data_IF_790385594870
#
_entry.id   IF_790385594870
#
_cell.length_a   1.000
_cell.length_b   1.000
_cell.length_c   1.000
_cell.angle_alpha   90.00
_cell.angle_beta   90.00
_cell.angle_gamma   90.00
#
_symmetry.space_group_name_H-M   'P 1'
#
loop_
_entity.id
_entity.type
_entity.pdbx_description
1 polymer ?
#
# COMPACT_ATOMS: atom_id res chain seq x y z
N UNK A 1 11.89 -13.61 -6.43
CA UNK A 1 12.64 -14.11 -7.05
C UNK A 1 13.79 -14.76 -6.14
N UNK A 2 14.87 -14.56 -5.69
CA UNK A 2 16.13 -14.74 -5.36
C UNK A 2 15.31 -16.20 -4.21
N UNK A 3 14.57 -15.14 -3.25
CA UNK A 3 14.33 -16.17 -1.80
C UNK A 3 13.06 -17.69 -2.45
N UNK A 4 12.46 -17.44 -3.62
CA UNK A 4 11.93 -18.63 -4.15
C UNK A 4 12.84 -19.78 -4.21
N UNK A 5 14.12 -19.29 -5.44
CA UNK A 5 14.97 -19.97 -6.03
C UNK A 5 15.79 -20.81 -5.11
N UNK A 6 15.97 -20.20 -3.46
CA UNK A 6 16.58 -20.71 -2.88
C UNK A 6 16.01 -21.76 -2.82
N UNK A 7 14.92 -21.81 -1.80
CA UNK A 7 13.82 -22.17 -1.27
C UNK A 7 13.44 -23.84 -2.21
N UNK A 8 13.76 -23.58 -3.59
CA UNK A 8 13.60 -24.02 -4.61
C UNK A 8 14.90 -25.24 -5.10
N UNK A 9 15.78 -24.76 -4.75
CA UNK A 9 17.56 -25.66 -4.88
C UNK A 9 17.65 -24.77 -6.33
N UNK A 10 17.06 -24.13 -6.60
CA UNK A 10 17.33 -23.04 -7.78
C UNK A 10 18.60 -22.20 -7.94
N UNK A 11 19.87 -22.35 -7.51
CA UNK A 11 20.87 -22.04 -7.07
C UNK A 11 21.93 -21.06 -8.12
N UNK A 12 21.68 -21.66 -9.48
CA UNK A 12 22.78 -21.18 -10.27
C UNK A 12 21.48 -20.23 -11.26
N UNK A 13 22.76 -18.65 -10.38
CA UNK A 13 22.74 -17.56 -11.16
C UNK A 13 22.82 -17.34 -12.85
N UNK A 14 21.46 -16.88 -13.26
CA UNK A 14 22.08 -16.68 -14.66
C UNK A 14 21.63 -15.28 -15.13
N UNK A 15 21.73 -14.48 -16.54
CA UNK A 15 21.07 -13.33 -16.87
C UNK A 15 19.53 -12.84 -16.54
N UNK A 16 19.11 -12.36 -15.22
CA UNK A 16 17.69 -12.33 -15.55
C UNK A 16 17.26 -13.75 -14.82
N UNK A 17 17.88 -14.92 -14.25
CA UNK A 17 16.91 -15.85 -13.99
C UNK A 17 18.08 -16.59 -13.08
N UNK A 18 16.98 -17.47 -12.25
CA UNK A 18 18.24 -18.71 -11.63
C UNK A 18 17.99 -20.22 -11.82
N UNK A 19 18.83 -21.27 -12.19
CA UNK A 19 18.66 -22.33 -12.34
C UNK A 19 18.78 -23.52 -11.70
N UNK A 20 18.22 -24.29 -11.15
CA UNK A 20 18.69 -25.49 -10.35
C UNK A 20 17.42 -26.65 -10.07
N UNK A 21 17.41 -27.81 -9.64
CA UNK A 21 16.59 -28.99 -9.21
C UNK A 21 15.29 -28.84 -10.12
N UNK A 22 15.70 -28.65 -11.59
CA UNK A 22 14.38 -28.63 -12.10
C UNK A 22 13.60 -27.54 -12.38
N UNK A 23 13.58 -26.27 -11.48
CA UNK A 23 13.23 -25.28 -11.44
C UNK A 23 14.21 -24.32 -12.48
N UNK A 24 13.31 -23.11 -13.10
CA UNK A 24 13.95 -21.75 -13.68
C UNK A 24 13.14 -20.41 -13.00
N UNK A 25 13.78 -20.00 -11.90
CA UNK A 25 13.18 -18.86 -11.45
C UNK A 25 13.42 -17.44 -11.91
N UNK A 26 12.66 -16.81 -12.34
CA UNK A 26 12.64 -15.37 -12.55
C UNK A 26 11.66 -14.46 -12.31
N UNK A 27 12.26 -12.92 -12.79
CA UNK A 27 10.77 -11.81 -11.65
C UNK A 27 10.74 -11.29 -12.63
N UNK A 28 9.51 -10.03 -12.48
CA UNK A 28 9.22 -8.65 -13.45
C UNK A 28 9.98 -7.74 -12.06
N UNK A 29 10.23 -6.58 -12.86
CA UNK A 29 10.62 -5.65 -12.16
C UNK A 29 9.88 -4.57 -12.45
N UNK A 30 8.36 -4.63 -11.48
CA UNK A 30 7.51 -4.04 -11.61
C UNK A 30 6.14 -4.27 -12.87
N UNK A 31 5.27 -3.00 -13.58
CA UNK A 31 5.24 -3.64 -14.45
C UNK A 31 6.47 -3.54 -15.85
N UNK A 32 6.36 -5.01 -16.46
CA UNK A 32 7.29 -5.11 -17.79
C UNK A 32 6.07 -4.44 -18.77
N UNK A 33 4.94 -4.52 -19.16
CA UNK A 33 4.06 -4.37 -20.13
C UNK A 33 2.87 -3.50 -19.38
N UNK A 34 2.60 -2.52 -20.17
CA UNK A 34 1.65 -1.72 -19.82
C UNK A 34 0.70 -1.32 -21.46
N UNK A 35 -0.52 -1.46 -20.71
CA UNK A 35 -1.41 -0.34 -21.99
C UNK A 35 -0.73 0.90 -23.09
N UNK A 36 -0.82 0.43 -24.15
CA UNK A 36 -0.52 1.40 -25.32
C UNK A 36 -0.59 2.55 -25.21
N UNK A 37 0.41 3.57 -25.54
CA UNK A 37 -0.71 4.95 -25.65
C UNK A 37 -0.98 5.31 -26.52
N UNK A 38 -1.77 6.55 -26.52
CA UNK A 38 -2.89 7.16 -27.51
C UNK A 38 -2.23 7.06 -28.96
N UNK A 39 -1.12 7.42 -28.68
CA UNK A 39 -0.48 7.49 -30.35
C UNK A 39 -0.39 6.45 -30.48
N UNK A 40 -0.22 4.98 -30.40
CA UNK A 40 0.05 3.89 -30.67
C UNK A 40 -1.55 3.15 -31.54
N UNK A 41 -2.29 3.76 -31.12
CA UNK A 41 -3.60 3.18 -31.83
C UNK A 41 -4.04 4.42 -33.01
N UNK A 42 -3.13 5.41 -33.26
CA UNK A 42 -3.12 6.09 -34.17
C UNK A 42 -2.51 7.18 -34.32
N UNK A 43 -1.60 8.01 -35.18
CA UNK A 43 -0.55 8.79 -34.73
C UNK A 43 -1.18 10.36 -35.04
N UNK A 44 -2.45 10.64 -34.77
CA UNK A 44 -2.94 11.95 -35.37
C UNK A 44 -3.35 12.07 -33.68
N UNK A 45 -3.16 11.19 -32.66
CA UNK A 45 -3.22 11.00 -30.69
C UNK A 45 -1.93 11.25 -30.42
N UNK A 46 -0.81 11.84 -30.99
CA UNK A 46 0.62 12.63 -30.87
C UNK A 46 -0.03 13.72 -30.14
N UNK A 47 -0.35 14.42 -31.40
CA UNK A 47 -0.86 16.23 -30.66
C UNK A 47 -2.38 16.17 -30.40
N UNK A 48 -2.51 16.81 -29.43
CA UNK A 48 -3.86 16.94 -28.15
C UNK A 48 -5.07 17.96 -29.24
N UNK A 49 -6.06 17.17 -29.80
CA UNK A 49 -6.75 18.11 -29.59
C UNK A 49 -8.14 17.93 -29.53
N UNK A 50 -9.18 18.44 -29.42
CA UNK A 50 -10.17 18.33 -28.79
C UNK A 50 -11.24 17.66 -29.35
N UNK A 51 -11.26 17.84 -31.55
CA UNK A 51 -12.07 16.71 -31.90
C UNK A 51 -11.58 15.57 -31.94
N UNK A 52 -10.48 15.32 -31.32
CA UNK A 52 -10.14 13.62 -31.34
C UNK A 52 -10.61 12.75 -29.84
N UNK A 53 -11.73 13.68 -29.26
CA UNK A 53 -11.99 13.10 -28.15
C UNK A 53 -13.34 12.65 -28.30
N UNK A 54 -13.85 11.82 -27.73
CA UNK A 54 -13.20 10.80 -26.90
C UNK A 54 -11.91 9.86 -27.27
N UNK A 55 -10.91 9.51 -26.93
CA UNK A 55 -10.09 8.69 -27.48
C UNK A 55 -10.55 6.59 -26.36
N UNK A 56 -11.42 6.13 -27.56
CA UNK A 56 -12.12 4.83 -26.64
C UNK A 56 -11.12 3.37 -28.07
N UNK A 57 -10.45 2.90 -27.62
CA UNK A 57 -9.82 1.46 -28.13
C UNK A 57 -10.80 0.69 -28.53
N UNK A 58 -10.81 0.00 -29.42
CA UNK A 58 -11.83 -0.62 -29.96
C UNK A 58 -10.95 -2.36 -29.44
N UNK A 59 -9.80 -2.46 -29.99
CA UNK A 59 -8.90 -3.41 -29.66
C UNK A 59 -7.67 -2.80 -28.76
N UNK A 60 -7.44 -3.17 -27.45
CA UNK A 60 -6.41 -2.75 -26.21
C UNK A 60 -5.00 -3.17 -27.01
N UNK A 61 -4.21 -2.71 -27.00
CA UNK A 61 -3.12 -2.91 -27.44
C UNK A 61 -1.97 -2.92 -26.33
N UNK A 62 -1.17 -3.45 -26.35
CA UNK A 62 0.16 -4.01 -24.96
C UNK A 62 1.74 -3.55 -25.54
N UNK A 63 1.92 -2.90 -24.76
CA UNK A 63 3.78 -2.32 -24.43
C UNK A 63 4.73 -2.81 -24.23
N UNK A 64 5.71 -3.38 -24.38
CA UNK A 64 6.80 -3.54 -23.25
C UNK A 64 7.44 -1.95 -22.65
N UNK A 65 7.40 -1.87 -21.49
CA UNK A 65 7.70 -0.58 -20.70
C UNK A 65 9.21 0.13 -21.08
N UNK A 66 9.65 0.97 -21.47
CA UNK A 66 10.38 1.57 -21.69
C UNK A 66 12.32 1.04 -20.59
N UNK A 67 13.23 0.62 -21.45
CA UNK A 67 13.79 0.29 -20.23
C UNK A 67 14.02 -1.32 -20.08
N UNK A 68 13.05 -2.40 -19.83
CA UNK A 68 12.72 -3.30 -19.42
C UNK A 68 12.17 -4.54 -20.30
N UNK A 69 12.72 -4.35 -21.53
CA UNK A 69 13.06 -5.17 -23.02
C UNK A 69 13.84 -6.65 -22.53
N UNK A 70 15.23 -6.16 -21.87
CA UNK A 70 15.75 -7.37 -21.62
C UNK A 70 15.38 -8.19 -20.58
N UNK A 71 14.43 -7.89 -19.71
CA UNK A 71 13.91 -8.59 -19.46
C UNK A 71 12.85 -9.31 -19.18
N UNK A 72 11.94 -8.75 -20.19
CA UNK A 72 11.65 -9.21 -20.65
C UNK A 72 11.23 -9.79 -22.15
N UNK A 73 12.70 -10.33 -22.97
CA UNK A 73 12.96 -10.81 -23.31
C UNK A 73 13.50 -12.28 -22.70
N UNK A 74 14.13 -12.06 -22.13
CA UNK A 74 14.45 -13.09 -21.03
C UNK A 74 13.10 -14.08 -20.60
N UNK A 75 12.34 -13.29 -20.53
CA UNK A 75 10.88 -14.19 -19.46
C UNK A 75 10.12 -15.04 -21.10
N UNK A 76 10.28 -13.87 -21.78
CA UNK A 76 9.52 -14.68 -23.00
C UNK A 76 10.51 -16.12 -23.59
N UNK A 77 11.81 -15.83 -23.28
CA UNK A 77 12.95 -17.19 -24.20
C UNK A 77 12.45 -18.88 -23.11
N UNK A 78 12.82 -18.11 -21.86
CA UNK A 78 12.00 -19.00 -20.55
C UNK A 78 10.91 -19.99 -20.75
N UNK A 79 9.96 -19.04 -20.92
CA UNK A 79 8.32 -19.78 -21.50
C UNK A 79 8.01 -20.40 -22.59
N UNK A 80 9.04 -20.04 -23.62
CA UNK A 80 9.34 -20.86 -24.80
C UNK A 80 10.24 -22.28 -24.79
N UNK A 81 11.07 -22.41 -24.09
CA UNK A 81 12.01 -23.44 -23.50
C UNK A 81 11.30 -24.99 -24.01
N UNK A 82 12.25 -25.89 -24.55
CA UNK A 82 11.17 -27.09 -24.73
C UNK A 82 10.94 -27.94 -23.66
N UNK A 83 12.03 -27.79 -22.84
CA UNK A 83 12.41 -28.27 -21.42
C UNK A 83 11.31 -27.84 -20.42
N UNK A 84 10.43 -26.78 -20.18
CA UNK A 84 9.51 -26.41 -19.54
C UNK A 84 8.63 -26.49 -19.66
N UNK A 85 7.54 -27.44 -19.12
CA UNK A 85 6.63 -28.15 -18.64
C UNK A 85 4.96 -27.54 -18.66
N UNK A 86 5.65 -25.97 -17.51
CA UNK A 86 4.45 -25.69 -17.06
C UNK A 86 4.92 -24.13 -16.66
N UNK A 87 4.32 -23.18 -16.75
CA UNK A 87 4.55 -22.05 -15.87
C UNK A 87 3.85 -21.60 -14.30
N UNK A 88 4.66 -21.41 -13.07
CA UNK A 88 4.21 -20.59 -12.01
C UNK A 88 3.94 -19.59 -12.06
N UNK A 89 2.67 -18.44 -11.94
CA UNK A 89 3.07 -17.36 -11.41
C UNK A 89 3.26 -17.30 -9.89
N UNK A 90 4.38 -16.57 -9.30
CA UNK A 90 4.57 -16.32 -8.07
C UNK A 90 4.65 -14.93 -7.86
N UNK A 91 3.97 -14.31 -9.01
CA UNK A 91 3.86 -12.65 -8.60
C UNK A 91 2.89 -12.63 -7.29
N UNK A 92 3.08 -11.28 -6.46
CA UNK A 92 2.14 -11.39 -5.30
C UNK A 92 0.94 -11.39 -5.11
N UNK A 93 0.19 -11.79 -4.12
CA UNK A 93 -1.11 -12.54 -3.65
C UNK A 93 -2.11 -11.52 -4.43
N UNK A 94 -2.07 -11.00 -4.90
CA UNK A 94 -3.34 -9.90 -5.52
C UNK A 94 -3.85 -9.41 -6.48
N UNK A 95 -4.10 -9.09 -6.90
CA UNK A 95 -4.75 -8.25 -8.47
C UNK A 95 -3.35 -7.41 -9.15
N UNK A 96 -2.81 -6.78 -8.72
CA UNK A 96 -1.51 -6.44 -9.39
C UNK A 96 -0.66 -7.40 -9.94
N UNK A 97 -0.41 -8.68 -8.78
CA UNK A 97 0.60 -9.71 -8.89
C UNK A 97 -0.16 -10.50 -9.88
N UNK A 98 -1.63 -10.64 -10.53
CA UNK A 98 -2.34 -11.81 -11.63
C UNK A 98 -2.33 -10.63 -12.77
N UNK A 99 -2.40 -9.30 -12.73
CA UNK A 99 -2.06 -8.03 -14.09
C UNK A 99 -0.87 -8.21 -14.37
N UNK A 100 0.16 -8.22 -13.55
CA UNK A 100 1.82 -8.15 -14.04
C UNK A 100 2.15 -9.53 -14.93
N UNK A 101 1.56 -10.86 -14.52
CA UNK A 101 1.87 -12.42 -14.91
C UNK A 101 1.10 -11.65 -16.18
N UNK A 102 0.10 -11.86 -16.28
CA UNK A 102 -1.23 -12.57 -17.30
C UNK A 102 -0.56 -11.73 -18.35
N UNK A 103 -0.32 -9.93 -18.16
CA UNK A 103 -0.03 -9.44 -19.45
C UNK A 103 1.62 -9.61 -20.26
N UNK A 104 2.65 -10.41 -19.17
CA UNK A 104 3.85 -10.82 -19.52
C UNK A 104 3.51 -12.49 -20.45
N UNK A 105 2.31 -13.12 -20.14
CA UNK A 105 2.34 -14.18 -20.08
C UNK A 105 1.55 -14.50 -21.70
N UNK A 106 0.77 -13.27 -21.83
CA UNK A 106 0.03 -12.97 -23.16
C UNK A 106 0.72 -12.46 -24.06
N UNK A 107 1.51 -11.54 -23.76
CA UNK A 107 2.57 -10.79 -24.66
C UNK A 107 3.63 -11.36 -25.07
N UNK A 108 4.02 -12.35 -24.15
CA UNK A 108 5.24 -13.31 -24.55
C UNK A 108 4.42 -14.84 -25.57
N UNK A 109 2.97 -14.63 -25.45
CA UNK A 109 2.13 -15.65 -26.59
C UNK A 109 2.47 -17.14 -26.29
N UNK A 110 2.70 -17.01 -25.08
CA UNK A 110 2.98 -18.29 -24.21
C UNK A 110 1.49 -19.43 -23.93
N UNK A 111 1.66 -20.85 -23.98
CA UNK A 111 0.19 -21.61 -24.42
C UNK A 111 0.67 -22.50 -23.29
N UNK A 112 1.70 -22.66 -23.02
CA UNK A 112 1.40 -23.55 -21.73
C UNK A 112 0.83 -23.55 -20.45
N UNK A 113 0.52 -24.50 -20.11
CA UNK A 113 -0.03 -24.33 -18.68
C UNK A 113 0.27 -23.61 -17.71
N UNK A 114 -0.62 -23.50 -16.74
CA UNK A 114 0.23 -22.35 -15.82
C UNK A 114 -0.55 -22.41 -14.37
N UNK A 115 0.26 -22.86 -13.46
CA UNK A 115 -0.62 -22.48 -12.02
C UNK A 115 -0.31 -21.64 -11.22
N UNK A 116 -0.94 -20.88 -9.69
CA UNK A 116 -0.78 -19.63 -9.27
C UNK A 116 0.02 -20.57 -7.64
N UNK A 117 0.77 -19.97 -7.35
CA UNK A 117 1.51 -19.53 -5.78
C UNK A 117 0.91 -18.78 -5.33
N UNK A 118 -0.19 -19.00 -4.34
CA UNK A 118 -0.35 -18.05 -3.50
C UNK A 118 -0.33 -17.90 -1.95
N UNK A 119 0.56 -17.26 -1.80
CA UNK A 119 1.47 -17.19 -0.03
C UNK A 119 1.51 -15.35 0.03
N UNK A 120 1.07 -14.66 1.72
CA UNK A 120 1.28 -13.61 1.74
C UNK A 120 2.52 -13.57 2.61
N UNK A 121 3.25 -14.55 2.70
CA UNK A 121 4.73 -14.53 3.39
C UNK A 121 6.13 -15.60 2.64
N UNK A 122 6.92 -14.67 2.68
CA UNK A 122 8.43 -15.24 2.14
C UNK A 122 8.95 -16.45 2.75
N UNK A 123 8.80 -16.73 4.18
CA UNK A 123 9.15 -17.80 4.69
C UNK A 123 9.23 -18.69 4.08
N UNK A 124 10.20 -19.58 4.36
CA UNK A 124 11.00 -20.85 3.79
C UNK A 124 9.29 -21.99 4.01
N UNK A 125 8.83 -22.20 5.02
CA UNK A 125 7.79 -23.17 5.19
C UNK A 125 6.77 -22.68 4.38
N UNK A 126 5.89 -21.40 4.31
CA UNK A 126 4.97 -20.97 3.08
C UNK A 126 5.21 -20.91 2.12
N UNK A 127 6.59 -21.40 1.62
CA UNK A 127 7.20 -21.50 0.28
C UNK A 127 6.77 -22.48 -0.09
N UNK A 128 7.42 -23.60 0.45
CA UNK A 128 7.34 -25.18 0.14
C UNK A 128 5.80 -25.70 0.36
N UNK A 129 5.00 -24.72 1.28
CA UNK A 129 3.38 -25.27 1.43
C UNK A 129 3.02 -24.57 0.68
N UNK A 130 3.04 -23.57 -0.08
CA UNK A 130 2.35 -23.12 -1.32
C UNK A 130 2.63 -23.77 -2.58
N UNK A 131 4.05 -24.04 -2.84
CA UNK A 131 4.65 -24.75 -4.07
C UNK A 131 3.65 -26.29 -4.03
N UNK A 132 3.63 -27.00 -2.79
CA UNK A 132 2.76 -28.16 -2.83
C UNK A 132 0.99 -28.32 -3.07
N UNK A 133 0.71 -27.24 -3.13
CA UNK A 133 -0.89 -26.78 -3.05
C UNK A 133 -0.39 -25.73 -4.48
N UNK A 134 -0.12 -25.71 -5.13
CA UNK A 134 -0.56 -24.82 -6.38
C UNK A 134 -1.32 -25.03 -7.04
N UNK A 135 -2.49 -24.34 -7.28
CA UNK A 135 -4.45 -23.75 -7.61
C UNK A 135 -3.93 -23.69 -9.24
N UNK A 136 -4.99 -24.01 -9.73
CA UNK A 136 -4.79 -23.94 -11.26
C UNK A 136 -5.01 -22.29 -11.57
N UNK A 137 -4.24 -22.07 -12.46
CA UNK A 137 -4.33 -20.29 -12.92
C UNK A 137 -5.40 -19.50 -12.99
N UNK A 138 -6.32 -20.65 -14.04
CA UNK A 138 -7.33 -20.11 -14.33
C UNK A 138 -8.58 -19.91 -13.62
N UNK A 139 -8.37 -20.40 -12.43
CA UNK A 139 -8.61 -19.96 -11.04
C UNK A 139 -9.04 -18.75 -10.71
N UNK A 140 -8.30 -18.35 -11.48
CA UNK A 140 -8.07 -16.54 -10.78
C UNK A 140 -8.75 -15.43 -12.42
N UNK A 141 -9.18 -16.09 -13.08
CA UNK A 141 -9.66 -15.57 -14.31
C UNK A 141 -10.36 -14.49 -13.63
N UNK A 142 -11.34 -14.49 -13.51
CA UNK A 142 -11.99 -13.07 -12.77
C UNK A 142 -11.55 -11.81 -11.57
N UNK A 143 -10.32 -12.50 -11.23
CA UNK A 143 -9.57 -11.50 -10.45
C UNK A 143 -8.46 -10.88 -11.59
N UNK A 144 -7.89 -11.69 -12.33
CA UNK A 144 -7.32 -10.94 -13.71
C UNK A 144 -8.55 -10.01 -14.45
N UNK A 145 -9.32 -10.33 -14.97
CA UNK A 145 -10.75 -9.58 -15.37
C UNK A 145 -10.75 -8.03 -14.78
N UNK A 146 -11.24 -8.59 -12.87
CA UNK A 146 -11.24 -7.13 -12.16
C UNK A 146 -9.62 -6.08 -12.69
N UNK A 147 -9.13 -6.53 -12.40
CA UNK A 147 -7.65 -5.98 -12.43
C UNK A 147 -7.34 -4.78 -14.08
N UNK A 148 -7.72 -5.74 -14.92
CA UNK A 148 -8.02 -5.80 -16.51
C UNK A 148 -8.96 -4.30 -16.65
N UNK A 149 -9.95 -4.57 -15.80
CA UNK A 149 -11.20 -3.52 -16.60
C UNK A 149 -10.26 -2.22 -15.68
N UNK A 150 -9.89 -2.62 -13.99
CA UNK A 150 -9.78 -1.25 -13.72
C UNK A 150 -8.38 -0.43 -14.20
N UNK A 151 -7.32 -1.06 -14.76
CA UNK A 151 -6.16 -0.42 -15.58
C UNK A 151 -7.07 0.16 -17.00
N UNK A 152 -7.74 -0.57 -17.75
CA UNK A 152 -8.70 0.00 -18.77
C UNK A 152 -9.49 1.62 -18.94
N UNK A 153 -9.56 1.37 -17.39
CA UNK A 153 -11.18 1.96 -16.62
C UNK A 153 -10.04 3.73 -16.25
N UNK A 154 -8.81 3.12 -15.85
CA UNK A 154 -7.86 4.19 -15.70
C UNK A 154 -7.04 4.61 -16.37
N UNK A 155 -6.77 4.18 -17.40
CA UNK A 155 -6.20 4.74 -19.30
C UNK A 155 -7.24 5.76 -19.60
N UNK A 156 -8.59 5.23 -19.72
CA UNK A 156 -9.85 5.75 -20.22
C UNK A 156 -10.01 7.26 -19.36
N UNK A 157 -10.05 6.81 -18.64
CA UNK A 157 -10.34 8.26 -17.64
C UNK A 157 -8.53 9.36 -17.68
N UNK A 158 -7.87 8.28 -17.65
CA UNK A 158 -6.81 9.64 -17.48
C UNK A 158 -6.08 10.31 -18.57
N UNK A 159 -6.58 9.19 -19.78
CA UNK A 159 -6.51 9.82 -20.96
C UNK A 159 -6.80 10.81 -21.51
N UNK A 160 -8.16 10.68 -21.49
CA UNK A 160 -9.49 11.96 -22.00
C UNK A 160 -9.63 12.91 -21.47
N UNK A 161 -9.63 13.06 -19.54
CA UNK A 161 -10.01 13.77 -19.23
C UNK A 161 -8.67 14.48 -18.92
N UNK A 162 -7.37 13.81 -18.69
CA UNK A 162 -6.00 14.68 -18.90
C UNK A 162 -5.79 15.71 -20.10
N UNK A 163 -6.21 14.97 -21.36
CA UNK A 163 -6.07 16.22 -22.73
C UNK A 163 -7.35 17.16 -22.70
N UNK A 164 -8.57 16.95 -22.44
CA UNK A 164 -9.78 17.66 -22.27
C UNK A 164 -9.15 18.89 -21.75
N UNK A 165 -9.23 18.49 -20.03
CA UNK A 165 -8.92 19.81 -19.59
C UNK A 165 -7.37 20.60 -19.60
N UNK A 166 -6.26 19.71 -20.14
CA UNK A 166 -5.22 20.32 -20.71
C UNK A 166 -5.61 21.44 -22.05
N UNK A 167 -6.19 21.39 -23.08
CA UNK A 167 -6.99 21.88 -23.69
C UNK A 167 -7.61 23.03 -23.22
N UNK A 168 -8.76 22.63 -22.78
CA UNK A 168 -9.86 24.21 -21.93
C UNK A 168 -8.92 25.02 -21.41
N UNK A 169 -7.86 24.53 -20.78
CA UNK A 169 -7.08 25.75 -19.77
C UNK A 169 -5.76 25.99 -20.47
N UNK A 170 -5.09 25.29 -21.51
CA UNK A 170 -4.18 25.68 -22.35
C UNK A 170 -2.69 25.66 -21.45
N UNK A 171 -3.17 24.43 -20.31
CA UNK A 171 -1.81 23.99 -19.37
C UNK A 171 -2.01 22.40 -19.22
N UNK A 172 -0.74 21.84 -18.89
CA UNK A 172 -0.67 20.26 -18.55
C UNK A 172 -1.49 20.36 -17.44
N UNK A 173 -2.80 19.36 -17.37
CA UNK A 173 -3.37 19.33 -15.98
C UNK A 173 -3.58 17.98 -15.95
N UNK A 174 -2.67 17.19 -15.32
CA UNK A 174 -2.95 15.54 -15.05
C UNK A 174 -4.42 15.24 -14.37
N UNK A 175 -5.28 14.30 -14.82
CA UNK A 175 -6.23 13.84 -14.26
C UNK A 175 -6.04 12.12 -14.32
N UNK A 176 -6.38 11.90 -12.83
CA UNK A 176 -6.18 10.44 -12.28
C UNK A 176 -7.27 9.91 -11.00
N UNK A 177 -7.66 8.99 -10.93
CA UNK A 177 -8.22 8.58 -9.99
C UNK A 177 -8.18 8.53 -8.51
N UNK A 178 -6.27 8.51 -7.94
CA UNK A 178 -5.90 8.84 -6.83
C UNK A 178 -5.36 10.54 -6.42
N UNK A 179 -4.54 10.84 -7.51
CA UNK A 179 -4.63 12.53 -7.13
C UNK A 179 -5.42 13.37 -7.37
N UNK A 180 -6.61 13.23 -8.16
CA UNK A 180 -7.65 13.89 -8.38
C UNK A 180 -8.40 14.43 -7.09
N UNK A 181 -9.15 13.55 -6.81
CA UNK A 181 -9.44 13.44 -5.29
C UNK A 181 -8.57 13.91 -4.42
N UNK A 182 -7.17 13.52 -3.96
CA UNK A 182 -6.67 13.99 -2.61
C UNK A 182 -6.41 15.49 -2.98
N UNK A 183 -5.99 16.47 -4.33
CA UNK A 183 -6.05 17.45 -4.78
C UNK A 183 -7.41 18.29 -3.90
N UNK A 184 -8.89 17.52 -4.87
CA UNK A 184 -9.65 18.32 -4.35
C UNK A 184 -10.06 18.14 -2.72
N UNK A 185 -9.80 17.42 -1.82
CA UNK A 185 -9.48 17.50 -0.79
C UNK A 185 -8.68 18.92 -0.14
N UNK A 186 -7.47 19.34 -0.59
CA UNK A 186 -6.81 19.88 -0.38
C UNK A 186 -7.23 21.43 -0.53
N UNK A 187 -8.02 21.03 -1.69
CA UNK A 187 -8.62 23.13 -2.05
C UNK A 187 -9.60 22.61 -1.40
N UNK A 188 -10.23 21.99 -1.22
CA UNK A 188 -11.70 22.44 -0.30
C UNK A 188 -11.10 22.74 1.41
N UNK A 189 -10.32 22.10 1.79
CA UNK A 189 -9.63 22.60 2.90
C UNK A 189 -9.42 23.59 3.00
N UNK A 190 -8.20 24.19 2.34
CA UNK A 190 -7.77 25.45 1.71
C UNK A 190 -9.06 26.54 1.69
N UNK A 191 -9.72 26.05 0.92
CA UNK A 191 -10.67 27.31 0.72
C UNK A 191 -11.81 27.67 2.30
N UNK A 192 -12.19 26.37 2.59
CA UNK A 192 -12.84 26.19 4.17
C UNK A 192 -11.85 27.59 5.04
N UNK A 193 -10.29 27.23 5.29
CA UNK A 193 -9.95 28.21 5.74
C UNK A 193 -9.99 29.86 5.59
N UNK A 194 -9.38 29.99 4.08
CA UNK A 194 -9.88 30.73 3.80
C UNK A 194 -11.28 31.64 3.64
N UNK A 195 -12.09 31.01 3.58
CA UNK A 195 -13.52 31.22 3.42
C UNK A 195 -14.09 31.84 4.98
N UNK A 196 -12.94 30.96 6.00
CA UNK A 196 -13.26 30.99 7.77
C UNK A 196 -14.42 32.12 8.44
N UNK A 197 -15.35 31.99 8.75
CA UNK A 197 -15.88 33.35 9.14
C UNK A 197 -15.56 32.96 10.93
N UNK A 198 -15.24 34.20 11.46
CA UNK A 198 -14.64 34.17 13.35
C UNK A 198 -16.31 34.37 13.51
N UNK A 199 -16.78 33.38 14.44
CA UNK A 199 -18.19 33.55 15.23
C UNK A 199 -17.14 33.37 16.98
N UNK A 200 -17.74 34.54 17.56
CA UNK A 200 -17.86 34.77 18.98
C UNK A 200 -18.97 34.14 19.71
N UNK A 201 -18.63 33.11 20.44
CA UNK A 201 -19.03 32.53 21.47
C UNK A 201 -18.19 32.73 22.95
N UNK A 202 -19.01 32.32 24.11
CA UNK A 202 -18.53 32.32 25.27
C UNK A 202 -19.08 30.86 26.36
N UNK A 203 -17.80 30.92 27.08
CA UNK A 203 -18.09 30.01 28.13
C UNK A 203 -17.82 30.63 29.11
N UNK A 204 -18.47 29.32 30.27
CA UNK A 204 -18.13 30.28 31.95
C UNK A 204 -17.47 29.00 32.06
N UNK A 205 -16.13 29.18 32.63
CA UNK A 205 -15.64 28.09 33.24
C UNK A 205 -15.34 28.43 34.74
N UNK A 206 -15.39 27.04 35.58
CA UNK A 206 -15.66 27.27 37.31
C UNK A 206 -14.38 26.22 37.21
N UNK A 207 -13.76 26.75 38.86
CA UNK A 207 -12.29 25.98 39.51
C UNK A 207 -12.81 25.96 40.77
N UNK A 208 -13.42 24.73 40.96
CA UNK A 208 -13.34 24.23 42.68
C UNK A 208 -12.69 23.74 43.34
N UNK A 209 -12.04 23.51 43.96
CA UNK A 209 -11.17 22.21 45.10
C UNK A 209 -10.29 21.79 43.66
N UNK A 210 -9.72 22.74 42.46
CA UNK A 210 -9.00 22.31 41.53
C UNK A 210 -9.26 21.38 40.90
N UNK A 211 -10.69 21.36 40.87
CA UNK A 211 -11.33 20.94 39.27
C UNK A 211 -11.82 21.91 38.33
N UNK A 212 -11.70 22.06 37.04
CA UNK A 212 -11.93 23.00 36.08
C UNK A 212 -12.83 22.07 35.53
N UNK A 213 -14.11 22.80 35.53
CA UNK A 213 -15.66 22.67 34.50
C UNK A 213 -16.13 23.54 33.58
N UNK A 214 -16.47 23.43 32.38
CA UNK A 214 -16.47 24.27 31.61
C UNK A 214 -17.72 24.24 31.27
N UNK A 215 -18.46 25.29 30.59
CA UNK A 215 -20.11 25.14 30.22
C UNK A 215 -19.82 24.92 28.93
N UNK A 216 -21.23 24.23 28.28
CA UNK A 216 -21.43 24.37 26.66
C UNK A 216 -21.46 26.12 26.36
N UNK A 217 -20.99 25.49 25.08
CA UNK A 217 -20.98 27.14 24.64
C UNK A 217 -22.24 27.44 24.76
N UNK A 218 -22.37 29.13 24.73
CA UNK A 218 -23.26 30.33 24.31
C UNK A 218 -22.81 31.58 23.60
N UNK A 219 -23.81 31.46 22.82
CA UNK A 219 -23.99 32.76 21.67
C UNK A 219 -23.85 33.51 22.16
N UNK A 220 -24.86 34.01 23.22
CA UNK A 220 -25.13 35.33 24.09
C UNK A 220 -24.26 35.48 24.82
N UNK A 221 -23.30 36.49 24.95
CA UNK A 221 -22.78 37.27 26.11
C UNK A 221 -24.00 37.57 27.77
N UNK A 222 -24.74 37.93 27.45
CA UNK A 222 -25.41 37.84 28.47
C UNK A 222 -25.89 36.68 29.08
N UNK A 223 -26.41 35.62 28.52
CA UNK A 223 -26.87 34.58 29.14
C UNK A 223 -25.58 33.73 29.72
N UNK A 224 -23.66 34.21 28.97
CA UNK A 224 -22.73 33.56 30.10
C UNK A 224 -22.67 34.82 31.23
N UNK A 225 -22.84 35.50 31.47
CA UNK A 225 -22.97 36.75 32.63
C UNK A 225 -24.27 36.32 32.90
N UNK A 226 -25.06 35.85 33.08
CA UNK A 226 -26.09 35.32 33.80
C UNK A 226 -25.64 34.07 34.44
N UNK A 227 -25.17 32.90 34.01
CA UNK A 227 -24.87 31.89 34.52
C UNK A 227 -23.67 31.74 35.36
N UNK A 228 -22.44 32.88 35.23
CA UNK A 228 -21.53 33.22 35.96
C UNK A 228 -21.77 33.69 37.05
N UNK A 229 -22.61 34.53 37.11
CA UNK A 229 -23.62 35.38 38.62
C UNK A 229 -24.23 34.87 38.79
N UNK A 230 -24.78 33.47 38.87
CA UNK A 230 -25.64 32.53 39.35
C UNK A 230 -24.57 31.61 39.84
N UNK A 231 -23.66 31.23 39.22
CA UNK A 231 -22.75 30.20 39.88
C UNK A 231 -22.01 31.14 40.82
N UNK A 232 -21.16 32.42 40.59
CA UNK A 232 -20.64 32.84 42.18
C UNK A 232 -21.59 33.04 43.19
N UNK A 233 -22.99 33.24 43.48
CA UNK A 233 -23.77 33.18 44.43
C UNK A 233 -24.49 31.61 44.83
N UNK A 234 -23.35 30.69 44.51
CA UNK A 234 -23.92 29.05 44.42
C UNK A 234 -23.00 28.54 45.29
N UNK A 235 -23.26 27.25 46.01
CA UNK A 235 -22.30 26.23 46.18
C UNK A 235 -22.10 25.28 45.21
N UNK A 236 -20.63 24.70 44.80
CA UNK A 236 -20.85 23.79 43.72
C UNK A 236 -21.08 22.39 44.60
N UNK A 237 -22.07 21.44 44.14
CA UNK A 237 -22.44 20.27 44.30
C UNK A 237 -22.04 19.24 44.05
N UNK A 238 -21.32 18.32 44.01
CA UNK A 238 -21.18 16.95 43.23
C UNK A 238 -22.33 16.10 43.18
N UNK A 239 -22.92 16.28 42.57
CA UNK A 239 -24.32 15.24 42.01
C UNK A 239 -23.64 13.83 41.78
N UNK A 240 -22.92 13.77 41.00
CA UNK A 240 -22.28 12.29 40.93
C UNK A 240 -21.06 12.20 40.45
N UNK A 241 -20.49 11.05 40.92
CA UNK A 241 -18.77 10.88 40.44
C UNK A 241 -19.36 9.33 39.69
N UNK A 242 -18.29 9.48 38.61
CA UNK A 242 -18.21 8.35 38.03
C UNK A 242 -16.58 8.12 37.64
N UNK A 243 -16.14 6.41 38.12
CA UNK A 243 -14.40 6.37 37.92
C UNK A 243 -14.84 5.13 36.58
N UNK A 244 -14.06 5.22 35.95
CA UNK A 244 -13.99 4.15 34.48
C UNK A 244 -12.60 4.07 34.55
N UNK A 245 -12.25 2.86 34.41
CA UNK A 245 -10.89 2.02 34.17
C UNK A 245 -10.77 2.36 33.03
N UNK A 246 -10.36 2.86 31.79
CA UNK A 246 -9.73 3.21 30.50
C UNK A 246 -8.39 2.08 30.44
N UNK A 247 -8.49 0.72 29.25
CA UNK A 247 -7.61 0.27 29.01
C UNK A 247 -6.89 1.19 27.75
N UNK A 248 -5.69 2.03 27.46
CA UNK A 248 -5.05 1.88 26.28
C UNK A 248 -4.34 0.63 25.41
N UNK A 249 -4.44 0.14 24.90
CA UNK A 249 -4.26 -0.97 23.76
C UNK A 249 -2.64 -0.35 23.45
N UNK A 250 -1.16 -1.69 23.43
CA UNK A 250 -0.02 -1.00 22.68
C UNK A 250 -0.53 -0.90 21.22
N UNK A 251 -0.43 0.24 20.58
CA UNK A 251 0.53 -0.23 19.15
C UNK A 251 -0.01 -1.15 18.78
N UNK A 252 -0.12 -1.45 16.83
CA UNK A 252 -0.21 -2.27 16.24
C UNK A 252 1.39 -2.61 15.20
N UNK A 253 1.80 -3.21 14.99
CA UNK A 253 2.92 -3.13 13.31
C UNK A 253 2.48 -1.57 13.06
N UNK A 254 3.47 -1.71 11.51
CA UNK A 254 3.35 -0.47 10.97
C UNK A 254 2.74 -1.14 9.37
N UNK A 255 1.48 -0.22 9.12
CA UNK A 255 1.46 -0.21 7.49
C UNK A 255 1.95 0.98 6.93
N UNK A 256 2.49 1.43 5.76
CA UNK A 256 3.17 2.59 5.13
C UNK A 256 2.46 3.97 5.79
N UNK A 257 1.28 3.73 6.05
CA UNK A 257 0.74 5.37 5.95
C UNK A 257 1.04 5.41 7.66
N UNK A 258 0.52 4.26 9.04
CA UNK A 258 0.95 4.66 9.67
C UNK A 258 2.35 4.94 10.04
N UNK A 259 3.81 4.18 9.08
CA UNK A 259 4.85 4.64 8.81
C UNK A 259 5.11 6.47 8.50
N UNK A 260 4.64 6.34 7.59
CA UNK A 260 4.58 7.54 7.38
C UNK A 260 4.00 8.84 7.85
N UNK A 261 2.86 8.85 8.91
CA UNK A 261 2.26 9.63 9.87
C UNK A 261 3.37 9.92 10.91
N UNK A 262 3.52 8.48 11.51
CA UNK A 262 4.95 8.57 12.64
C UNK A 262 6.41 9.26 12.41
N UNK A 263 6.90 9.00 11.18
CA UNK A 263 7.98 9.52 10.28
C UNK A 263 8.10 11.13 10.31
N UNK A 264 6.88 11.71 9.48
CA UNK A 264 6.29 12.74 9.87
C UNK A 264 6.26 13.74 11.34
N UNK A 265 5.18 12.81 12.30
CA UNK A 265 5.43 13.47 13.76
C UNK A 265 6.74 13.47 14.41
N UNK A 266 7.47 12.48 14.06
CA UNK A 266 9.25 12.55 15.09
C UNK A 266 9.94 13.16 14.38
N UNK A 267 10.22 13.15 12.96
CA UNK A 267 11.04 13.62 12.35
C UNK A 267 10.90 14.89 11.31
N UNK A 268 9.76 15.17 10.97
CA UNK A 268 9.46 16.19 9.94
C UNK A 268 9.37 15.46 8.51
N UNK A 269 9.51 14.10 8.13
CA UNK A 269 9.88 13.52 6.59
C UNK A 269 8.84 13.69 6.40
N UNK A 270 8.54 13.85 4.78
CA UNK A 270 7.03 13.46 4.28
C UNK A 270 6.82 12.57 4.14
N UNK A 271 5.64 12.07 3.38
CA UNK A 271 5.56 10.30 3.04
C UNK A 271 6.35 9.76 1.53
N UNK A 272 6.58 11.13 0.92
CA UNK A 272 7.85 10.40 -0.45
C UNK A 272 8.60 10.25 0.10
N UNK A 273 9.81 11.06 1.36
CA UNK A 273 10.74 10.75 2.23
C UNK A 273 11.07 9.60 2.63
N UNK A 274 9.81 9.18 3.58
CA UNK A 274 9.72 7.95 4.13
C UNK A 274 9.89 6.62 3.61
N UNK A 275 8.70 7.00 2.21
CA UNK A 275 8.51 6.13 1.47
C UNK A 275 9.77 5.25 0.54
N UNK A 276 10.63 6.33 -0.29
CA UNK A 276 12.12 6.34 -0.82
C UNK A 276 12.88 5.82 0.30
N UNK A 277 13.00 6.37 1.58
CA UNK A 277 14.23 5.38 2.96
C UNK A 277 13.47 3.99 3.13
N UNK A 278 12.12 3.68 3.35
CA UNK A 278 11.98 2.53 3.54
C UNK A 278 12.15 1.28 2.13
N UNK A 279 11.60 2.41 0.96
CA UNK A 279 12.04 1.20 -0.29
C UNK A 279 13.75 0.55 -0.31
N UNK A 280 14.42 1.63 0.11
CA UNK A 280 16.13 1.73 -0.20
C UNK A 280 16.28 0.62 0.88
N UNK A 281 15.40 0.52 2.20
CA UNK A 281 16.20 -0.58 3.21
C UNK A 281 15.62 -1.79 2.66
N UNK A 282 14.58 -1.91 1.97
CA UNK A 282 13.97 -2.99 1.38
C UNK A 282 14.82 -3.67 0.02
N UNK A 283 15.70 -3.05 -0.70
CA UNK A 283 15.93 -3.07 -1.61
C UNK A 283 17.60 -3.89 -1.07
N UNK A 284 17.91 -3.25 0.18
CA UNK A 284 18.86 -3.75 0.76
C UNK A 284 18.76 -4.78 2.01
N UNK A 285 17.51 -5.42 1.90
CA UNK A 285 16.73 -6.73 2.80
C UNK A 285 17.04 -6.29 4.29
N UNK A 286 17.29 -5.15 4.58
CA UNK A 286 16.66 -4.82 5.77
C UNK A 286 15.67 -4.45 6.70
N UNK A 287 14.40 -4.36 5.57
CA UNK A 287 13.21 -4.22 5.68
C UNK A 287 12.21 -4.83 4.69
N UNK A 288 10.92 -5.47 5.52
CA UNK A 288 10.12 -5.99 4.65
C UNK A 288 9.35 -5.26 3.46
N UNK A 289 8.83 -5.54 2.40
CA UNK A 289 7.87 -5.15 1.63
C UNK A 289 7.55 -3.67 1.87
N UNK A 290 7.49 -2.60 1.94
CA UNK A 290 6.90 -1.11 2.73
C UNK A 290 5.40 -0.53 1.81
N UNK A 291 4.90 -1.05 1.09
CA UNK A 291 3.70 -0.96 0.58
C UNK A 291 2.65 -1.85 0.77
N UNK A 292 2.47 -2.01 2.00
CA UNK A 292 1.67 -2.53 2.90
C UNK A 292 0.62 -1.74 3.63
N UNK A 293 -0.66 -2.27 3.14
CA UNK A 293 -2.16 -1.97 4.22
C UNK A 293 -2.13 -2.53 5.41
N UNK A 294 -1.57 -3.81 5.74
CA UNK A 294 -1.59 -4.92 6.68
C UNK A 294 -0.35 -4.32 8.45
N UNK A 295 -1.38 -4.01 8.98
CA UNK A 295 -0.45 -4.13 10.39
C UNK A 295 -0.40 -4.78 11.35
N UNK A 296 -0.47 -6.56 10.35
CA UNK A 296 -0.52 -8.08 11.09
C UNK A 296 0.30 -8.48 10.16
N UNK A 297 0.84 -9.80 11.66
CA UNK A 297 1.82 -11.05 10.57
C UNK A 297 0.93 -12.07 10.47
N UNK A 298 1.04 -12.98 9.47
CA UNK A 298 0.84 -14.60 9.98
C UNK A 298 0.97 -15.47 10.25
N UNK A 299 0.59 -16.50 10.85
CA UNK A 299 0.77 -17.50 11.90
C UNK A 299 1.86 -17.70 11.63
N UNK A 300 2.29 -18.38 10.46
CA UNK A 300 3.71 -19.11 10.14
C UNK A 300 4.98 -17.76 10.59
N UNK A 301 4.71 -16.55 10.68
CA UNK A 301 5.57 -16.05 10.83
C UNK A 301 6.00 -15.55 12.87
N UNK A 302 5.38 -16.52 13.58
CA UNK A 302 5.42 -15.92 14.89
C UNK A 302 6.56 -16.33 15.51
N UNK A 303 7.61 -17.65 15.13
CA UNK A 303 8.52 -17.97 15.95
C UNK A 303 9.99 -17.25 15.24
N UNK A 304 9.77 -16.65 13.89
CA UNK A 304 10.63 -15.54 13.17
C UNK A 304 11.01 -14.43 13.42
N UNK A 305 9.71 -14.09 14.18
CA UNK A 305 9.14 -12.44 14.38
C UNK A 305 9.58 -12.74 16.19
N UNK A 306 9.76 -13.51 16.37
CA UNK A 306 10.13 -13.62 18.15
C UNK A 306 11.93 -14.17 18.20
N UNK A 307 12.16 -14.72 17.37
CA UNK A 307 14.39 -14.46 17.36
C UNK A 307 14.29 -13.17 16.74
N UNK A 308 13.90 -12.30 16.05
CA UNK A 308 14.07 -10.65 15.44
C UNK A 308 14.00 -10.38 16.12
N UNK A 309 12.53 -10.06 17.59
CA UNK A 309 12.86 -9.37 18.72
C UNK A 309 13.79 -9.90 19.63
N UNK A 310 14.33 -11.04 19.73
CA UNK A 310 15.38 -11.36 20.52
C UNK A 310 16.64 -10.94 20.17
N UNK A 311 16.86 -10.83 18.60
CA UNK A 311 18.03 -10.75 18.08
C UNK A 311 18.20 -8.92 17.87
N UNK A 312 16.96 -8.44 17.57
CA UNK A 312 17.08 -6.62 17.71
C UNK A 312 17.67 -6.10 19.29
N UNK A 313 16.92 -6.82 20.19
CA UNK A 313 17.02 -6.24 21.78
C UNK A 313 18.38 -6.68 22.02
N UNK A 314 19.39 -7.88 21.90
CA UNK A 314 20.61 -7.53 21.89
C UNK A 314 21.70 -7.05 20.89
N UNK A 315 20.99 -6.45 20.08
CA UNK A 315 22.16 -5.83 19.18
C UNK A 315 21.64 -4.04 18.99
N UNK A 316 20.62 -3.49 19.84
CA UNK A 316 20.56 -2.41 20.02
C UNK A 316 20.77 -1.62 21.36
N UNK A 317 21.73 -0.98 21.73
CA UNK A 317 21.93 -0.37 23.09
C UNK A 317 21.06 -0.18 23.93
N UNK A 318 19.80 0.87 23.60
CA UNK A 318 18.78 1.06 24.21
C UNK A 318 17.87 0.25 25.00
N UNK A 319 18.00 -1.26 24.16
CA UNK A 319 17.17 -2.67 24.39
C UNK A 319 17.64 -3.21 25.17
N UNK A 320 18.46 -3.50 25.61
CA UNK A 320 19.53 -4.23 26.08
C UNK A 320 18.98 -4.49 27.97
N UNK A 321 18.72 -3.53 28.28
CA UNK A 321 17.61 -3.61 29.79
C UNK A 321 16.22 -3.41 29.57
N UNK A 322 15.51 -3.76 28.56
CA UNK A 322 14.21 -4.01 28.34
C UNK A 322 13.66 -5.31 28.49
N UNK A 323 12.82 -5.79 29.12
CA UNK A 323 12.03 -7.23 29.51
C UNK A 323 11.26 -6.76 28.43
N UNK A 324 10.98 -7.06 26.98
CA UNK A 324 9.96 -7.19 26.08
C UNK A 324 9.08 -8.37 26.03
N UNK A 325 7.82 -8.26 26.81
CA UNK A 325 7.47 -9.45 26.64
C UNK A 325 6.42 -9.35 25.48
N UNK A 326 6.75 -9.98 24.05
CA UNK A 326 5.82 -9.27 23.02
C UNK A 326 4.25 -9.99 22.73
N UNK A 327 3.47 -9.87 22.95
CA UNK A 327 1.88 -10.62 22.65
C UNK A 327 1.98 -10.76 21.14
N UNK A 328 2.33 -11.62 20.76
CA UNK A 328 2.58 -11.78 19.25
C UNK A 328 0.78 -12.30 18.73
N UNK A 329 0.06 -12.89 19.36
CA UNK A 329 -1.38 -12.95 19.31
C UNK A 329 -2.20 -11.83 19.13
N UNK A 330 -1.87 -10.73 19.62
CA UNK A 330 -2.44 -9.71 18.88
C UNK A 330 -2.26 -8.72 17.71
N UNK A 331 -0.63 -8.96 17.04
CA UNK A 331 -0.45 -8.39 15.95
C UNK A 331 -0.81 -9.73 15.16
N UNK A 332 -1.28 -11.38 15.48
CA UNK A 332 -0.69 -12.29 14.29
C UNK A 332 -2.76 -12.19 14.11
N UNK A 333 -2.97 -12.39 12.47
CA UNK A 333 -4.17 -12.55 12.17
C UNK A 333 -4.06 -12.59 10.91
N UNK A 334 -4.20 -13.93 10.11
CA UNK A 334 -4.30 -14.18 8.71
C UNK A 334 -4.80 -13.39 7.71
N UNK A 335 -6.12 -13.39 8.40
CA UNK A 335 -7.37 -12.68 7.61
C UNK A 335 -7.39 -11.20 7.74
N UNK A 336 -6.28 -10.72 7.99
CA UNK A 336 -6.12 -9.30 8.00
C UNK A 336 -4.57 -9.18 7.08
N UNK A 337 -4.27 -10.16 6.79
CA UNK A 337 -2.70 -9.77 5.47
C UNK A 337 -3.44 -10.37 4.23
N UNK A 338 -3.15 -9.57 3.06
CA UNK A 338 -3.99 -9.29 1.96
C UNK A 338 -2.96 -10.17 1.04
N UNK A 339 -1.93 -8.84 0.42
CA UNK A 339 -1.05 -9.27 -0.72
C UNK A 339 0.29 -9.23 0.63
N UNK A 340 0.67 -8.67 1.59
CA UNK A 340 1.39 -8.17 2.05
C UNK A 340 1.45 -8.22 4.08
N UNK A 341 2.50 -8.58 5.18
CA UNK A 341 1.79 -8.64 6.01
C UNK A 341 2.94 -6.89 6.45
N UNK A 342 2.18 -6.87 7.95
CA UNK A 342 3.46 -5.64 8.01
C UNK A 342 4.65 -5.48 8.30
N UNK A 343 4.90 -4.36 8.10
CA UNK A 343 6.41 -3.71 8.22
C UNK A 343 7.00 -4.09 9.35
N UNK A 344 8.42 -5.09 9.02
CA UNK A 344 9.20 -5.38 9.86
C UNK A 344 10.59 -5.03 9.00
N UNK A 345 11.19 -5.07 10.74
CA UNK A 345 13.02 -5.20 9.86
C UNK A 345 13.50 -6.34 9.59
N UNK A 346 14.40 -6.81 9.13
CA UNK A 346 14.82 -8.20 8.39
C UNK A 346 16.01 -8.51 9.91
N UNK A 347 16.74 -9.89 9.73
CA UNK A 347 17.65 -10.34 10.43
C UNK A 347 18.72 -10.24 9.93
N UNK A 348 19.14 -9.74 9.07
CA UNK A 348 20.29 -9.61 7.97
C UNK A 348 20.85 -7.97 8.42
#
# INVERSE_FOLDING_TARGET
GAAIAAVLGANKKRSGYFEGSGYLVSWCIGHLISLADAATYNEQYRKWKYDDLPIVPQDWQFTVASGKEQQFSVLKDLMHRSDVSEIVNACDSGREGELIFRFVYEQANCKKPFSRLWISSMEESAIREGFSNLKDGRSYDDLYQSALCRAKADWLVGINATRLFSILYHKTLNVGRVQTPTLTMLVNRDYAISSFKKEKYHVVRLDVGGVAALSERQDDEAAARHMKAACEKSQAVCTSLKKEKKTVAPPKLFDLTALQREANRLYGFTAKQTLDYAQALYEKRLLTYPRTDSKYITSDMQDSTKELITGLCSLLPFMRDVKLQADLARICDNSKVTDHHAILPTAE
#
